data_IF_439925072602
#
_entry.id   IF_439925072602
#
_cell.length_a   1.000
_cell.length_b   1.000
_cell.length_c   1.000
_cell.angle_alpha   90.00
_cell.angle_beta   90.00
_cell.angle_gamma   90.00
#
_symmetry.space_group_name_H-M   'P 1'
#
loop_
_entity.id
_entity.type
_entity.pdbx_description
1 polymer ?
#
# COMPACT_ATOMS: atom_id res chain seq x y z
N UNK A 1 32.45 -10.29 -8.54
CA UNK A 1 31.11 -10.05 -8.99
C UNK A 1 30.71 -8.98 -7.93
N UNK A 2 29.99 -7.93 -8.05
CA UNK A 2 29.20 -6.93 -7.61
C UNK A 2 27.77 -7.96 -6.72
N UNK A 3 27.87 -8.16 -5.07
CA UNK A 3 26.83 -8.48 -4.93
C UNK A 3 25.59 -7.11 -4.89
N UNK A 4 24.68 -8.02 -5.65
CA UNK A 4 23.24 -7.02 -5.92
C UNK A 4 23.01 -7.13 -4.41
N UNK A 5 22.27 -5.85 -4.28
CA UNK A 5 21.44 -5.67 -3.02
C UNK A 5 20.27 -6.78 -3.30
N UNK A 6 20.17 -6.88 -2.31
CA UNK A 6 18.61 -7.69 -1.79
C UNK A 6 17.66 -6.59 -1.61
N UNK A 7 16.75 -7.20 -2.61
CA UNK A 7 15.20 -6.16 -3.01
C UNK A 7 14.48 -6.04 -1.88
N UNK A 8 13.72 -4.95 -2.03
CA UNK A 8 13.16 -4.12 -0.25
C UNK A 8 11.74 -4.75 -0.49
N UNK A 9 11.67 -5.72 0.56
CA UNK A 9 10.02 -6.51 0.63
C UNK A 9 9.19 -5.52 1.09
N UNK A 10 7.93 -5.18 0.69
CA UNK A 10 6.96 -4.81 0.76
C UNK A 10 5.85 -5.40 1.58
N UNK A 11 5.24 -5.93 2.65
CA UNK A 11 4.07 -6.72 2.90
C UNK A 11 3.10 -5.23 3.20
N UNK A 12 1.60 -6.01 2.27
CA UNK A 12 0.36 -4.95 2.01
C UNK A 12 -0.69 -5.59 2.95
N UNK A 13 -1.25 -5.07 3.68
CA UNK A 13 -2.40 -5.87 4.34
C UNK A 13 -3.90 -5.61 3.13
N UNK A 14 -4.59 -6.31 3.41
CA UNK A 14 -5.77 -6.49 2.37
C UNK A 14 -7.12 -6.08 2.58
N UNK A 15 -7.83 -5.94 4.03
CA UNK A 15 -8.84 -5.24 4.27
C UNK A 15 -8.89 -4.11 4.92
N UNK A 16 -9.61 -3.12 4.73
CA UNK A 16 -9.43 -1.77 4.75
C UNK A 16 -8.61 -1.07 4.57
N UNK A 17 -7.31 -2.05 3.53
CA UNK A 17 -6.06 -1.08 2.84
C UNK A 17 -6.26 -1.36 1.07
N UNK A 18 -6.57 -2.61 0.89
CA UNK A 18 -6.74 -2.67 -0.61
C UNK A 18 -8.00 -3.26 -0.99
N UNK A 19 -8.94 -3.39 -0.14
CA UNK A 19 -10.48 -3.51 0.02
C UNK A 19 -11.34 -3.48 0.92
N UNK A 20 -12.56 -2.72 0.41
CA UNK A 20 -13.70 -1.98 1.54
C UNK A 20 -14.66 -3.26 1.82
N UNK A 21 -13.88 -3.86 2.44
CA UNK A 21 -14.33 -5.19 3.49
C UNK A 21 -15.33 -4.84 4.69
N UNK A 22 -15.13 -3.65 5.34
CA UNK A 22 -15.77 -3.10 6.14
C UNK A 22 -17.46 -2.45 5.69
N UNK A 23 -17.34 -1.81 4.88
CA UNK A 23 -19.07 -1.60 4.07
C UNK A 23 -19.56 -2.41 3.69
N UNK A 24 -19.15 -3.30 3.18
CA UNK A 24 -19.78 -4.84 2.61
C UNK A 24 -20.37 -6.03 4.13
N UNK A 25 -19.51 -5.85 4.69
CA UNK A 25 -19.93 -6.71 6.38
C UNK A 25 -20.66 -5.58 6.92
N UNK A 26 -20.83 -4.51 7.42
CA UNK A 26 -21.83 -3.08 7.63
C UNK A 26 -23.09 -3.64 6.77
N UNK A 27 -23.06 -3.84 5.79
CA UNK A 27 -24.39 -3.65 4.55
C UNK A 27 -24.81 -5.07 4.98
N UNK A 28 -24.02 -6.20 5.14
CA UNK A 28 -24.42 -7.63 5.73
C UNK A 28 -25.22 -7.58 6.51
N UNK A 29 -24.48 -7.12 7.46
CA UNK A 29 -24.99 -7.42 9.34
C UNK A 29 -26.50 -6.59 9.49
N UNK A 30 -26.85 -5.46 8.15
CA UNK A 30 -27.58 -4.90 8.63
C UNK A 30 -28.71 -5.68 7.96
N UNK A 31 -28.59 -6.20 7.01
CA UNK A 31 -29.81 -6.93 6.49
C UNK A 31 -30.03 -8.61 7.18
N UNK A 32 -29.12 -9.10 7.33
CA UNK A 32 -29.02 -10.24 8.47
C UNK A 32 -29.67 -9.71 9.94
N UNK A 33 -28.86 -9.01 10.59
CA UNK A 33 -29.28 -9.16 11.83
C UNK A 33 -30.74 -7.69 12.30
N UNK A 34 -31.11 -7.36 10.93
CA UNK A 34 -31.85 -6.26 11.43
C UNK A 34 -31.47 -5.14 12.11
N UNK A 35 -30.43 -4.48 11.58
CA UNK A 35 -29.85 -3.58 12.12
C UNK A 35 -29.60 -2.16 11.42
N UNK A 36 -28.91 -1.05 12.37
CA UNK A 36 -28.51 0.21 11.57
C UNK A 36 -27.41 0.61 11.95
N UNK A 37 -26.35 -0.59 11.66
CA UNK A 37 -25.26 0.64 11.69
C UNK A 37 -24.18 1.05 10.86
N UNK A 38 -23.92 1.69 11.14
CA UNK A 38 -22.93 2.89 9.48
C UNK A 38 -21.35 2.51 10.02
N UNK A 39 -20.95 2.86 8.93
CA UNK A 39 -19.59 3.02 9.45
C UNK A 39 -18.65 3.44 10.34
N UNK A 40 -19.61 4.58 10.31
CA UNK A 40 -19.06 5.87 11.61
C UNK A 40 -19.32 4.82 13.15
N UNK A 41 -19.65 4.25 13.39
CA UNK A 41 -19.68 3.05 14.67
C UNK A 41 -18.74 2.61 14.32
N UNK A 42 -17.94 2.21 13.59
CA UNK A 42 -16.58 1.39 14.15
C UNK A 42 -15.61 2.16 14.70
N UNK A 43 -15.20 2.22 15.50
CA UNK A 43 -13.83 2.94 16.46
C UNK A 43 -12.77 1.95 16.77
N UNK A 44 -13.28 0.43 16.46
CA UNK A 44 -12.37 -0.51 16.74
C UNK A 44 -12.72 -1.61 15.93
N UNK A 45 -11.87 -2.63 16.03
CA UNK A 45 -11.69 -4.19 14.89
C UNK A 45 -12.11 -4.56 15.82
N UNK A 46 -12.47 -5.20 16.83
CA UNK A 46 -12.85 -5.57 17.83
C UNK A 46 -14.39 -5.50 17.66
N UNK A 47 -15.23 -6.38 16.63
CA UNK A 47 -16.58 -6.24 16.41
C UNK A 47 -17.48 -6.74 17.38
N UNK A 48 -17.20 -7.54 18.04
CA UNK A 48 -18.06 -7.56 19.21
C UNK A 48 -18.48 -6.80 20.36
N UNK A 49 -17.18 -5.76 20.64
CA UNK A 49 -18.11 -4.46 21.17
C UNK A 49 -19.21 -3.49 20.57
N UNK A 50 -19.56 -3.44 18.77
CA UNK A 50 -20.14 -3.02 18.54
C UNK A 50 -21.29 -3.93 18.14
N UNK A 51 -21.00 -4.92 17.79
CA UNK A 51 -22.37 -5.48 17.77
C UNK A 51 -23.32 -6.41 19.11
N UNK A 52 -22.03 -6.21 20.55
CA UNK A 52 -22.58 -6.97 21.20
C UNK A 52 -22.35 -8.07 21.44
N UNK A 53 -22.70 -8.58 22.40
CA UNK A 53 -22.54 -10.15 22.99
C UNK A 53 -20.79 -10.45 22.75
N UNK A 54 -20.70 -11.74 22.64
CA UNK A 54 -19.06 -12.20 22.79
C UNK A 54 -18.24 -12.30 21.76
N UNK A 55 -17.03 -12.14 21.67
CA UNK A 55 -15.85 -12.52 20.79
C UNK A 55 -16.21 -13.36 19.50
N UNK A 56 -16.26 -14.83 20.51
CA UNK A 56 -17.23 -16.05 19.86
C UNK A 56 -18.18 -15.91 18.99
N UNK A 57 -19.36 -15.14 19.21
CA UNK A 57 -20.41 -15.15 18.61
C UNK A 57 -20.07 -14.00 17.39
N UNK A 58 -19.22 -12.84 17.63
CA UNK A 58 -18.76 -11.80 16.39
C UNK A 58 -17.64 -13.03 15.55
N UNK A 59 -16.78 -13.97 16.04
CA UNK A 59 -16.10 -14.63 15.04
C UNK A 59 -17.32 -15.79 14.39
N UNK A 60 -18.24 -15.97 14.34
CA UNK A 60 -19.33 -17.11 14.19
C UNK A 60 -20.34 -15.91 12.96
N UNK A 61 -20.35 -14.45 13.38
CA UNK A 61 -21.25 -13.58 12.39
C UNK A 61 -20.31 -13.43 11.22
N UNK A 62 -18.58 -13.46 11.60
CA UNK A 62 -18.15 -13.11 10.39
C UNK A 62 -17.51 -14.55 9.11
N UNK A 63 -18.11 -15.45 9.78
CA UNK A 63 -17.74 -16.71 9.20
C UNK A 63 -19.07 -17.11 8.24
N UNK A 64 -20.16 -16.70 8.87
CA UNK A 64 -21.40 -16.28 8.11
C UNK A 64 -21.27 -15.40 6.96
N UNK A 65 -20.62 -14.13 7.04
CA UNK A 65 -20.33 -12.98 6.37
C UNK A 65 -19.16 -13.98 5.21
N UNK A 66 -18.50 -14.60 5.65
CA UNK A 66 -17.75 -15.01 4.31
C UNK A 66 -18.47 -15.94 3.33
N UNK A 67 -19.24 -16.49 3.90
CA UNK A 67 -20.40 -17.21 3.27
C UNK A 67 -21.63 -16.32 2.24
N UNK A 68 -22.01 -15.06 2.65
CA UNK A 68 -22.63 -14.30 1.71
C UNK A 68 -21.89 -13.63 0.50
N UNK A 69 -23.52 -12.98 0.06
CA UNK A 69 -23.18 -12.78 -1.04
C UNK A 69 -22.69 -11.47 -1.37
N UNK A 70 -22.38 -10.37 0.26
CA UNK A 70 -21.94 -9.25 0.62
C UNK A 70 -20.43 -9.38 0.45
N UNK A 71 -19.57 -10.48 0.99
CA UNK A 71 -18.43 -11.03 0.61
C UNK A 71 -18.17 -11.66 -1.07
N UNK A 72 -18.83 -12.03 -1.57
CA UNK A 72 -18.11 -11.63 -2.98
C UNK A 72 -17.97 -10.53 -3.93
N UNK A 73 -19.24 -9.98 -3.46
CA UNK A 73 -19.50 -8.48 -3.59
C UNK A 73 -18.54 -7.55 -3.26
N UNK A 74 -17.19 -7.92 -2.25
CA UNK A 74 -16.28 -6.71 -2.31
C UNK A 74 -15.28 -5.99 -3.25
N UNK A 75 -15.53 -4.94 -2.77
CA UNK A 75 -14.71 -3.94 -3.82
C UNK A 75 -12.92 -3.42 -3.28
N UNK A 76 -12.46 -3.36 -4.67
CA UNK A 76 -11.01 -2.59 -3.86
C UNK A 76 -11.64 -1.25 -3.75
N UNK A 77 -10.41 -0.69 -2.94
CA UNK A 77 -10.39 0.84 -2.68
C UNK A 77 -10.20 1.43 -3.49
N UNK A 78 -10.59 2.24 -4.57
CA UNK A 78 -10.25 3.10 -5.49
C UNK A 78 -9.43 4.52 -5.42
N UNK A 79 -8.60 4.50 -5.00
CA UNK A 79 -7.50 5.67 -4.45
C UNK A 79 -6.03 5.49 -5.01
N UNK A 80 -6.01 4.90 -6.11
CA UNK A 80 -4.64 4.63 -6.70
C UNK A 80 -3.33 3.90 -6.28
N UNK A 81 -4.57 2.58 -5.39
CA UNK A 81 -3.88 1.37 -4.86
C UNK A 81 -3.30 0.16 -6.08
N UNK A 82 -3.73 0.11 -7.24
CA UNK A 82 -3.11 -0.82 -8.30
C UNK A 82 -2.41 0.30 -9.28
N UNK A 83 -2.08 1.44 -9.47
CA UNK A 83 -1.19 2.46 -9.93
C UNK A 83 0.14 2.08 -8.72
N UNK A 84 -0.20 2.88 -8.00
CA UNK A 84 1.29 2.58 -6.95
C UNK A 84 1.88 1.58 -6.89
N UNK A 85 0.70 0.24 -6.40
CA UNK A 85 1.65 -1.80 -6.81
C UNK A 85 2.37 -1.74 -7.38
N UNK A 86 1.62 -1.59 -9.20
CA UNK A 86 2.57 -1.61 -10.52
C UNK A 86 3.95 -0.91 -10.12
N UNK A 87 3.59 0.26 -9.96
CA UNK A 87 4.91 1.69 -9.58
C UNK A 87 5.88 0.94 -9.01
N UNK A 88 5.46 0.32 -7.39
CA UNK A 88 6.53 -0.59 -6.62
C UNK A 88 7.46 -1.46 -7.64
N UNK A 89 6.33 -2.33 -7.85
CA UNK A 89 6.39 -3.47 -8.45
C UNK A 89 7.86 -3.26 -9.57
N UNK A 90 7.45 -2.37 -10.79
CA UNK A 90 8.47 -1.63 -11.80
C UNK A 90 9.48 -1.29 -11.22
N UNK A 91 9.62 -0.35 -10.15
CA UNK A 91 11.05 -0.25 -9.22
C UNK A 91 11.48 -0.77 -8.38
N UNK A 92 11.24 -2.55 -8.80
CA UNK A 92 12.01 -3.56 -8.19
C UNK A 92 11.63 -3.95 -6.74
N UNK A 93 10.84 -3.40 -5.81
CA UNK A 93 10.16 -4.06 -4.66
C UNK A 93 9.78 -5.42 -5.13
N UNK A 94 9.70 -6.23 -3.87
CA UNK A 94 8.74 -7.46 -3.80
C UNK A 94 7.66 -6.78 -3.04
N UNK A 95 6.48 -7.92 -3.46
CA UNK A 95 5.31 -7.15 -2.63
C UNK A 95 4.35 -8.40 -2.54
N UNK A 96 4.16 -8.65 -1.11
CA UNK A 96 3.35 -9.64 -0.29
C UNK A 96 1.86 -9.36 0.06
N UNK A 97 1.27 -9.93 0.02
CA UNK A 97 0.00 -9.50 1.24
C UNK A 97 0.38 -10.09 2.55
N UNK A 98 0.07 -9.81 3.46
CA UNK A 98 0.19 -10.44 5.01
C UNK A 98 -1.61 -9.89 5.59
N UNK A 99 -2.75 -10.48 5.95
CA UNK A 99 -3.96 -10.33 5.85
C UNK A 99 -4.12 -11.24 7.38
N UNK A 100 -4.82 -10.79 7.99
CA UNK A 100 -5.61 -11.43 9.29
C UNK A 100 -6.61 -12.16 8.97
N UNK A 101 -7.03 -12.25 8.04
CA UNK A 101 -7.73 -13.51 7.24
C UNK A 101 -7.32 -15.11 7.56
N UNK A 102 -8.56 -15.32 7.99
CA UNK A 102 -8.28 -17.42 8.19
C UNK A 102 -7.83 -17.46 7.04
N UNK A 103 -6.68 -19.10 7.01
CA UNK A 103 -6.76 -19.50 5.61
C UNK A 103 -7.34 -20.55 5.35
N UNK A 104 -8.83 -21.05 5.83
CA UNK A 104 -9.57 -21.68 5.25
C UNK A 104 -10.78 -21.08 3.93
N UNK A 105 -10.34 -19.47 4.12
CA UNK A 105 -11.21 -18.76 2.94
C UNK A 105 -10.18 -18.20 1.69
N UNK A 106 -8.71 -18.97 1.69
CA UNK A 106 -7.73 -18.32 0.38
C UNK A 106 -8.06 -18.63 -0.42
N UNK A 107 -8.91 -19.57 -0.69
CA UNK A 107 -9.50 -19.55 -2.53
C UNK A 107 -10.14 -18.51 -2.83
N UNK A 108 -11.28 -17.80 -1.72
CA UNK A 108 -11.90 -16.64 -1.94
C UNK A 108 -11.32 -15.15 -2.21
N UNK A 109 -10.45 -15.30 -1.06
CA UNK A 109 -9.38 -14.07 -1.06
C UNK A 109 -8.48 -14.48 -2.39
N UNK A 110 -8.06 -15.26 -2.74
CA UNK A 110 -7.01 -15.51 -4.32
C UNK A 110 -8.07 -14.70 -5.15
N UNK A 111 -8.86 -15.55 -5.39
CA UNK A 111 -9.95 -15.41 -6.60
C UNK A 111 -10.17 -13.59 -6.71
N UNK A 112 -10.36 -12.41 -5.20
CA UNK A 112 -10.75 -11.36 -5.02
C UNK A 112 -9.16 -10.68 -5.68
N UNK A 113 -8.07 -11.27 -5.53
CA UNK A 113 -6.44 -10.38 -5.85
C UNK A 113 -6.08 -10.85 -7.00
N UNK A 114 -6.64 -12.11 -7.52
CA UNK A 114 -6.25 -12.25 -9.14
C UNK A 114 -7.40 -11.54 -10.00
N UNK A 115 -8.51 -11.13 -9.55
CA UNK A 115 -9.11 -10.11 -10.46
C UNK A 115 -8.88 -8.80 -10.44
N UNK A 116 -8.19 -7.88 -9.42
CA UNK A 116 -8.05 -6.70 -8.88
C UNK A 116 -6.81 -5.77 -8.89
N UNK A 117 -5.77 -7.15 -8.50
CA UNK A 117 -4.53 -6.92 -8.59
C UNK A 117 -3.73 -7.87 -9.26
N UNK A 118 -3.85 -8.36 -10.72
CA UNK A 118 -3.31 -9.32 -11.48
C UNK A 118 -1.56 -9.20 -11.57
N UNK A 119 -1.21 -10.41 -10.86
CA UNK A 119 0.10 -10.38 -11.09
C UNK A 119 1.07 -9.49 -9.97
N UNK A 120 0.57 -8.74 -9.24
CA UNK A 120 1.16 -7.63 -8.46
C UNK A 120 1.96 -8.77 -7.61
N UNK A 121 1.32 -9.45 -6.55
CA UNK A 121 1.75 -10.18 -5.24
C UNK A 121 2.54 -11.32 -5.74
N UNK A 122 3.61 -12.01 -4.87
CA UNK A 122 4.36 -13.18 -5.24
C UNK A 122 3.79 -14.14 -4.28
N UNK A 123 3.35 -13.53 -2.96
CA UNK A 123 2.59 -14.38 -1.85
C UNK A 123 1.25 -13.72 -0.96
N UNK A 124 0.71 -14.78 -0.39
CA UNK A 124 -0.76 -14.45 0.72
C UNK A 124 -0.07 -14.87 2.08
N UNK A 125 -0.18 -14.62 2.98
CA UNK A 125 0.39 -14.88 4.43
C UNK A 125 -1.08 -14.52 4.89
N UNK A 126 -1.31 -15.81 5.49
CA UNK A 126 -2.47 -15.53 6.72
C UNK A 126 -2.32 -15.61 8.20
N UNK A 127 -2.40 -14.90 9.02
CA UNK A 127 -2.32 -14.56 10.23
C UNK A 127 -3.24 -15.54 11.10
N UNK A 128 -4.30 -16.07 10.29
CA UNK A 128 -5.32 -16.62 11.07
C UNK A 128 -5.39 -16.33 12.29
N UNK A 129 -6.01 -14.76 12.18
CA UNK A 129 -6.83 -14.33 13.67
C UNK A 129 -7.96 -14.40 13.81
N UNK A 130 -8.41 -14.86 15.34
CA UNK A 130 -9.77 -15.28 15.73
C UNK A 130 -9.92 -16.27 15.78
N UNK A 131 -9.47 -17.38 15.59
CA UNK A 131 -9.92 -18.89 15.37
C UNK A 131 -10.57 -19.63 16.23
N UNK A 132 -11.52 -19.90 15.88
CA UNK A 132 -12.21 -20.70 17.17
C UNK A 132 -11.39 -22.08 17.93
N UNK A 133 -11.64 -22.98 18.84
CA UNK A 133 -11.07 -24.03 18.89
C UNK A 133 -10.71 -25.42 18.48
N UNK A 134 -11.69 -25.24 17.62
CA UNK A 134 -11.76 -26.25 16.61
C UNK A 134 -10.84 -26.12 15.03
N UNK A 135 -11.04 -24.80 15.12
CA UNK A 135 -9.92 -24.14 13.98
C UNK A 135 -8.85 -24.19 14.06
N UNK A 136 -7.94 -24.20 15.25
CA UNK A 136 -6.77 -23.98 16.19
C UNK A 136 -6.22 -25.20 16.15
N UNK A 137 -7.01 -26.66 15.87
CA UNK A 137 -6.88 -27.54 15.60
C UNK A 137 -5.93 -27.95 13.95
N UNK A 138 -6.33 -27.07 13.09
CA UNK A 138 -5.91 -27.31 11.94
C UNK A 138 -4.74 -25.89 11.56
N UNK A 139 -5.13 -25.16 11.58
CA UNK A 139 -4.53 -23.81 11.76
C UNK A 139 -3.87 -23.15 13.02
N UNK A 140 -3.03 -21.98 12.49
CA UNK A 140 -1.64 -21.42 13.88
C UNK A 140 -2.21 -20.27 13.41
N UNK A 141 -2.78 -19.54 14.64
CA UNK A 141 -2.70 -17.75 14.51
C UNK A 141 -1.26 -17.44 14.30
N UNK A 142 -0.92 -16.59 14.03
CA UNK A 142 0.62 -15.55 13.91
C UNK A 142 0.05 -14.02 13.77
N UNK A 143 0.99 -13.40 14.61
CA UNK A 143 0.79 -11.91 14.50
C UNK A 143 1.56 -11.60 13.45
N UNK A 144 1.06 -10.13 12.63
CA UNK A 144 1.41 -10.02 11.36
C UNK A 144 3.53 -9.41 11.82
N UNK A 145 3.67 -8.86 13.14
CA UNK A 145 4.99 -8.60 13.15
C UNK A 145 5.81 -10.28 13.21
N UNK A 146 5.22 -11.48 14.02
CA UNK A 146 5.99 -12.59 13.38
C UNK A 146 6.39 -12.80 12.39
N UNK A 147 5.43 -12.46 10.97
CA UNK A 147 5.95 -12.83 9.70
C UNK A 147 6.45 -12.05 9.09
N UNK A 148 6.84 -10.96 9.53
CA UNK A 148 7.67 -9.78 8.91
C UNK A 148 8.64 -10.00 9.34
N UNK A 149 8.85 -10.70 10.88
CA UNK A 149 10.36 -11.00 10.92
C UNK A 149 10.49 -12.04 10.57
N UNK A 150 9.99 -13.22 9.96
CA UNK A 150 10.28 -14.52 9.31
C UNK A 150 10.64 -14.45 7.74
N UNK A 151 9.76 -13.42 6.80
CA UNK A 151 10.07 -13.16 5.53
C UNK A 151 10.74 -12.36 5.32
N UNK A 152 11.49 -11.14 6.62
CA UNK A 152 12.70 -9.80 6.30
C UNK A 152 11.56 -9.11 5.40
N UNK A 153 10.73 -8.80 6.33
CA UNK A 153 9.84 -7.01 5.52
C UNK A 153 10.39 -5.85 5.64
N UNK A 154 10.27 -5.21 4.80
CA UNK A 154 10.73 -3.57 5.40
C UNK A 154 10.05 -2.68 5.66
N UNK A 155 8.82 -2.74 4.94
CA UNK A 155 7.79 -1.82 5.17
C UNK A 155 6.58 -2.65 5.11
N UNK A 156 5.45 -2.70 6.29
CA UNK A 156 4.37 -2.77 6.40
C UNK A 156 3.24 -1.72 5.90
N UNK A 157 2.34 -1.99 4.44
CA UNK A 157 1.61 -0.87 4.27
C UNK A 157 -0.04 -1.53 5.15
N UNK A 158 -0.82 -1.06 6.32
CA UNK A 158 -1.48 -2.03 7.01
C UNK A 158 -2.45 -0.21 7.68
N UNK A 159 -3.79 -0.68 7.82
CA UNK A 159 -4.66 -0.03 8.68
C UNK A 159 -4.57 -0.03 10.26
N UNK A 160 -4.46 -0.91 10.81
CA UNK A 160 -4.75 -1.51 12.12
C UNK A 160 -3.21 -0.40 12.74
N UNK A 161 -3.42 0.31 13.65
CA UNK A 161 -2.84 0.82 14.96
C UNK A 161 -2.28 -0.51 15.56
N UNK A 162 -2.87 -1.99 15.68
CA UNK A 162 -1.85 -2.68 16.62
C UNK A 162 -1.13 -3.44 15.81
N UNK A 163 -1.39 -3.93 14.51
CA UNK A 163 -0.96 -4.11 13.76
C UNK A 163 1.04 -3.14 13.43
N UNK A 164 0.56 -2.33 13.50
CA UNK A 164 1.61 -1.31 12.78
C UNK A 164 2.09 -1.00 14.01
N UNK A 165 2.05 -0.86 15.79
CA UNK A 165 2.79 -1.27 16.81
C UNK A 165 3.64 -2.27 16.89
N UNK A 166 3.36 -3.48 16.46
CA UNK A 166 3.79 -4.71 16.83
C UNK A 166 4.98 -4.47 15.44
N UNK A 167 4.41 -4.26 14.28
CA UNK A 167 5.84 -4.38 13.45
C UNK A 167 7.07 -3.18 13.65
N UNK A 168 6.50 -2.22 13.79
CA UNK A 168 7.01 -0.99 14.56
C UNK A 168 8.12 -1.82 15.69
N UNK A 169 8.12 -2.17 16.99
CA UNK A 169 8.61 -2.82 17.41
C UNK A 169 9.99 -3.30 17.22
N UNK A 170 9.70 -4.19 16.12
CA UNK A 170 10.70 -5.18 15.67
C UNK A 170 11.48 -4.84 14.74
N UNK A 171 11.85 -3.45 14.57
CA UNK A 171 11.68 -2.41 13.55
C UNK A 171 11.89 -2.46 11.80
N UNK A 172 10.67 -2.68 11.35
CA UNK A 172 10.01 -2.64 10.36
C UNK A 172 8.86 -0.89 10.37
N UNK A 173 9.55 -0.76 9.17
CA UNK A 173 8.86 1.07 8.85
C UNK A 173 7.13 0.61 7.95
N UNK A 174 6.66 1.45 9.05
CA UNK A 174 5.27 1.14 8.69
C UNK A 174 4.38 2.26 8.01
N UNK A 175 3.75 2.54 6.97
CA UNK A 175 2.94 3.05 6.27
C UNK A 175 1.65 3.14 6.71
N UNK A 176 0.99 3.55 7.78
CA UNK A 176 -0.12 3.32 8.60
C UNK A 176 -1.17 4.21 7.66
N UNK A 177 -1.77 3.15 7.35
CA UNK A 177 -3.34 3.54 6.15
C UNK A 177 -4.28 4.22 6.76
N UNK A 178 -4.80 4.83 6.27
CA UNK A 178 -5.88 5.59 7.35
C UNK A 178 -6.72 6.42 6.26
N UNK A 179 -7.62 5.88 5.44
CA UNK A 179 -8.60 6.22 4.08
C UNK A 179 -9.00 7.64 4.66
N UNK A 180 -8.67 8.55 4.03
CA UNK A 180 -9.20 10.17 3.83
C UNK A 180 -9.64 10.70 5.53
N UNK A 181 -8.95 9.60 6.60
CA UNK A 181 -9.19 10.11 8.35
C UNK A 181 -10.04 9.56 8.55
N UNK A 182 -10.79 8.81 8.10
CA UNK A 182 -11.63 7.62 8.37
C UNK A 182 -11.58 7.10 9.31
N UNK A 183 -10.77 6.29 9.68
CA UNK A 183 -10.30 5.19 10.84
C UNK A 183 -10.21 5.66 12.06
N UNK A 184 -10.83 5.53 12.64
CA UNK A 184 -11.28 6.32 14.00
C UNK A 184 -9.96 4.89 14.79
N UNK A 185 -10.00 3.79 14.62
CA UNK A 185 -9.32 2.44 15.36
C UNK A 185 -8.05 2.89 15.22
N UNK A 186 -6.89 3.22 14.05
CA UNK A 186 -6.13 4.40 14.26
C UNK A 186 -5.17 5.47 14.47
N UNK A 187 -6.17 6.48 15.06
CA UNK A 187 -5.89 7.40 15.60
C UNK A 187 -4.90 7.72 17.20
N UNK A 188 -4.23 7.24 17.47
CA UNK A 188 -3.02 6.79 18.37
C UNK A 188 -2.17 7.37 17.92
N UNK A 189 -1.23 7.45 19.31
CA UNK A 189 -0.09 8.68 18.85
C UNK A 189 0.98 7.58 18.20
N UNK A 190 1.77 7.87 16.77
CA UNK A 190 2.52 7.30 16.40
C UNK A 190 4.07 6.67 16.94
N UNK A 191 4.72 5.63 16.93
CA UNK A 191 6.03 5.69 17.22
C UNK A 191 6.80 6.52 16.00
N UNK A 192 8.25 7.18 16.05
CA UNK A 192 8.86 7.67 14.78
C UNK A 192 9.12 6.48 13.43
N UNK A 193 9.21 5.51 13.04
CA UNK A 193 9.19 4.56 12.41
C UNK A 193 7.81 4.16 11.86
N UNK A 194 6.28 4.31 12.41
CA UNK A 194 4.84 4.68 11.50
C UNK A 194 4.44 6.26 11.25
N UNK A 195 4.14 5.79 9.76
CA UNK A 195 3.91 7.22 9.51
C UNK A 195 2.47 7.54 8.32
N UNK A 196 1.69 8.04 9.31
CA UNK A 196 -0.06 8.00 8.47
C UNK A 196 0.33 8.34 7.32
N UNK A 197 -0.58 7.68 6.63
CA UNK A 197 -0.78 8.24 5.05
C UNK A 197 -2.39 7.65 4.78
N UNK A 198 -2.82 8.93 4.31
CA UNK A 198 -4.14 9.06 4.02
C UNK A 198 -4.64 8.24 2.32
N UNK A 199 -4.53 8.02 1.66
CA UNK A 199 -4.22 7.48 -0.08
C UNK A 199 -3.63 7.01 -0.26
N UNK A 200 -3.86 6.08 -1.56
CA UNK A 200 -2.28 5.82 -1.96
C UNK A 200 -1.30 6.47 -2.81
N UNK A 201 -1.75 7.62 -3.42
CA UNK A 201 -0.89 8.99 -3.58
C UNK A 201 0.14 8.98 -2.72
N UNK A 202 -0.48 9.33 -1.53
CA UNK A 202 0.60 9.32 -0.05
C UNK A 202 1.64 7.99 0.05
N UNK A 203 1.14 7.11 -0.42
CA UNK A 203 1.72 5.66 -0.12
C UNK A 203 3.08 5.89 -1.38
N UNK A 204 2.69 6.52 -2.88
CA UNK A 204 3.57 6.42 -3.45
C UNK A 204 4.34 7.55 -3.24
N UNK A 205 4.37 9.10 -2.53
CA UNK A 205 5.28 9.97 -1.89
C UNK A 205 6.27 9.38 -1.22
N UNK A 206 6.07 7.96 -0.31
CA UNK A 206 7.49 7.42 0.31
C UNK A 206 8.12 6.87 -0.47
N UNK A 207 7.87 6.95 -1.75
CA UNK A 207 8.37 5.67 -2.60
C UNK A 207 9.41 6.69 -3.49
N UNK A 208 10.15 7.87 -3.41
CA UNK A 208 10.54 8.62 -4.77
C UNK A 208 11.19 8.27 -5.34
N UNK A 209 10.97 8.84 -7.15
CA UNK A 209 12.31 8.39 -7.59
C UNK A 209 13.31 8.51 -7.34
N UNK A 210 14.03 7.55 -7.82
CA UNK A 210 15.76 8.12 -8.11
C UNK A 210 16.56 9.28 -8.29
N UNK A 211 16.33 10.14 -8.00
CA UNK A 211 17.48 10.89 -8.48
C UNK A 211 17.42 11.09 -10.29
N UNK A 212 17.57 12.02 -11.01
CA UNK A 212 18.07 11.90 -12.49
C UNK A 212 20.19 11.45 -12.41
N UNK A 213 20.10 10.56 -12.70
CA UNK A 213 21.35 10.50 -12.95
C UNK A 213 22.19 11.47 -14.06
N UNK A 214 21.31 12.17 -14.92
CA UNK A 214 21.61 13.25 -15.65
C UNK A 214 21.23 14.33 -14.30
N UNK A 215 22.58 14.36 -13.86
CA UNK A 215 22.49 15.93 -12.83
C UNK A 215 23.38 17.41 -13.60
N UNK A 216 24.48 16.56 -14.69
CA UNK A 216 24.96 17.63 -15.63
C UNK A 216 24.11 17.28 -16.89
N UNK A 217 24.19 18.84 -17.32
CA UNK A 217 23.72 18.68 -18.83
C UNK A 217 24.97 19.65 -19.76
N UNK A 218 25.85 19.08 -20.78
CA UNK A 218 27.10 19.52 -20.68
C UNK A 218 26.37 20.36 -22.52
N UNK A 219 26.37 21.03 -22.62
CA UNK A 219 26.27 21.82 -24.00
C UNK A 219 27.63 22.17 -25.01
N UNK A 220 27.44 21.97 -25.64
CA UNK A 220 28.81 22.74 -26.75
C UNK A 220 28.17 23.85 -27.24
N UNK A 221 29.20 25.24 -27.05
CA UNK A 221 28.82 25.80 -28.29
C UNK A 221 29.58 26.52 -29.14
N UNK A 222 29.46 27.08 -30.38
CA UNK A 222 30.42 27.72 -30.88
C UNK A 222 30.68 29.01 -30.81
N UNK A 223 32.04 29.70 -30.18
CA UNK A 223 32.59 30.64 -30.23
C UNK A 223 32.61 30.89 -31.65
N UNK A 224 31.34 31.58 -32.27
CA UNK A 224 30.88 32.33 -33.19
C UNK A 224 30.99 34.58 -32.92
N UNK A 225 31.96 34.64 -32.81
CA UNK A 225 32.58 36.20 -33.02
C UNK A 225 33.46 36.31 -32.25
N UNK A 226 35.05 35.88 -32.54
CA UNK A 226 35.74 37.38 -33.15
C UNK A 226 36.90 36.83 -33.86
N UNK A 227 36.76 37.37 -35.50
CA UNK A 227 38.13 38.02 -35.84
C UNK A 227 39.69 37.15 -35.94
N UNK A 228 39.83 36.91 -37.16
CA UNK A 228 40.99 36.28 -37.66
C UNK A 228 42.05 35.47 -36.91
N UNK A 229 42.10 34.05 -37.47
CA UNK A 229 43.87 33.78 -37.40
C UNK A 229 43.52 32.24 -37.59
N UNK A 230 44.47 32.33 -39.31
CA UNK A 230 45.04 30.94 -39.80
C UNK A 230 45.98 30.22 -38.52
N UNK A 231 45.27 29.34 -38.05
CA UNK A 231 45.66 28.29 -37.92
C UNK A 231 45.02 27.50 -36.26
N UNK A 232 44.80 26.14 -36.37
CA UNK A 232 44.99 25.27 -35.34
C UNK A 232 43.63 24.89 -34.71
N UNK A 233 43.24 23.95 -34.47
CA UNK A 233 42.39 23.05 -33.46
C UNK A 233 41.21 24.35 -32.89
N UNK A 234 40.41 23.48 -33.45
CA UNK A 234 38.87 24.24 -33.26
C UNK A 234 38.32 23.63 -31.39
N UNK A 235 38.88 24.28 -30.51
CA UNK A 235 38.68 23.44 -29.45
C UNK A 235 36.81 24.03 -28.77
N UNK A 236 36.23 22.94 -29.03
CA UNK A 236 34.66 22.84 -28.10
C UNK A 236 35.29 23.46 -26.62
N UNK A 237 34.56 24.32 -25.76
CA UNK A 237 34.40 24.57 -24.76
C UNK A 237 32.88 23.95 -24.20
N UNK A 238 33.17 23.44 -23.25
CA UNK A 238 32.08 22.81 -22.24
C UNK A 238 31.58 23.22 -20.90
N UNK A 239 30.58 23.79 -21.40
CA UNK A 239 29.52 24.40 -19.93
C UNK A 239 28.73 23.18 -19.27
N UNK A 240 29.09 23.09 -17.95
CA UNK A 240 28.00 21.91 -17.01
C UNK A 240 27.61 22.66 -16.37
N UNK A 241 26.01 23.01 -16.61
CA UNK A 241 24.83 23.31 -15.46
C UNK A 241 23.97 22.29 -15.05
N UNK A 242 23.83 22.55 -13.58
CA UNK A 242 22.78 21.57 -12.82
C UNK A 242 22.07 21.75 -12.92
N UNK A 243 21.05 20.56 -13.14
CA UNK A 243 19.77 20.62 -13.34
C UNK A 243 18.84 20.87 -12.12
N UNK A 244 18.57 21.97 -11.37
CA UNK A 244 17.67 21.85 -9.99
C UNK A 244 16.25 21.46 -10.51
N UNK A 245 15.95 19.99 -9.64
CA UNK A 245 14.62 19.11 -9.87
C UNK A 245 13.70 20.09 -9.02
N UNK A 246 12.90 20.47 -10.14
CA UNK A 246 11.54 21.13 -9.45
C UNK A 246 10.79 20.38 -8.58
N UNK A 247 10.78 20.15 -7.00
CA UNK A 247 9.59 19.84 -6.36
C UNK A 247 8.13 20.18 -6.89
N UNK A 248 7.49 19.77 -7.56
CA UNK A 248 6.04 19.58 -8.05
C UNK A 248 5.46 19.94 -6.99
N UNK A 249 4.53 21.08 -6.33
CA UNK A 249 3.75 21.47 -5.12
C UNK A 249 2.63 20.69 -5.45
N UNK A 250 1.82 20.72 -3.94
CA UNK A 250 0.67 19.74 -3.56
C UNK A 250 -0.33 20.46 -4.89
N UNK A 251 -0.23 21.44 -5.12
CA UNK A 251 -1.57 21.72 -6.55
C UNK A 251 -1.67 21.81 -7.59
N UNK A 252 0.11 21.14 -7.79
CA UNK A 252 0.28 20.87 -9.34
C UNK A 252 0.42 19.40 -9.70
N UNK A 253 0.10 18.58 -8.47
CA UNK A 253 -0.46 17.26 -8.72
C UNK A 253 -1.93 17.01 -9.11
N UNK A 254 -2.49 18.14 -8.85
CA UNK A 254 -3.95 17.97 -9.10
C UNK A 254 -4.75 18.46 -10.84
N UNK A 255 -3.13 19.81 -11.12
CA UNK A 255 -3.77 19.87 -12.12
C UNK A 255 -3.42 19.07 -13.19
N UNK A 256 -2.18 18.24 -13.41
CA UNK A 256 -1.66 17.82 -14.81
C UNK A 256 -2.45 16.59 -15.62
N UNK A 257 -3.24 15.83 -15.08
CA UNK A 257 -3.60 14.85 -15.68
C UNK A 257 -4.88 14.99 -16.36
N UNK A 258 -5.57 16.26 -17.07
CA UNK A 258 -6.60 16.32 -17.55
C UNK A 258 -6.12 17.26 -18.47
N UNK A 259 -5.47 16.53 -19.55
CA UNK A 259 -5.16 17.17 -21.30
C UNK A 259 -4.74 15.56 -21.89
N UNK A 260 -5.90 15.33 -22.14
CA UNK A 260 -6.01 14.87 -24.05
C UNK A 260 -4.51 13.52 -24.40
N UNK A 261 -5.61 12.57 -25.10
CA UNK A 261 -5.12 11.71 -25.62
C UNK A 261 -5.15 12.22 -27.24
N UNK A 262 -4.80 12.91 -27.60
CA UNK A 262 -4.18 13.40 -29.09
C UNK A 262 -2.79 12.74 -29.48
N UNK A 263 -2.61 11.84 -29.93
CA UNK A 263 -1.36 11.22 -31.15
C UNK A 263 -1.81 12.40 -32.30
N UNK A 264 -0.87 13.12 -32.81
CA UNK A 264 -1.02 13.27 -34.25
C UNK A 264 0.28 13.12 -34.59
N UNK A 265 0.23 12.26 -35.83
CA UNK A 265 1.90 12.25 -36.77
C UNK A 265 2.17 11.07 -36.36
#
# INVERSE_FOLDING_TARGET
MPVREARKLIAVDLDQTLCDTLQNLVEWHNDTYHTQLKLTDFDTLDFWKIWGGTSEESCRKIREFYDSRHFDEIKPIKDFALEALKMLKKRGFQLVIITSRQQFIAEKTKKFIDRHYPGIFESIYFCNLNLSEKERLEYISKPKSVICQEIGVDVLIDDSFEHALGCSDIGVDVLLYDRQGIYKWNHQQLPSNVHRVFNWKQVMARFPKPSSPLKHCIYSFDDADDHYCYHDHSYCQYETIEVEEEELSEEELNYHYTKDNSVWV
#
